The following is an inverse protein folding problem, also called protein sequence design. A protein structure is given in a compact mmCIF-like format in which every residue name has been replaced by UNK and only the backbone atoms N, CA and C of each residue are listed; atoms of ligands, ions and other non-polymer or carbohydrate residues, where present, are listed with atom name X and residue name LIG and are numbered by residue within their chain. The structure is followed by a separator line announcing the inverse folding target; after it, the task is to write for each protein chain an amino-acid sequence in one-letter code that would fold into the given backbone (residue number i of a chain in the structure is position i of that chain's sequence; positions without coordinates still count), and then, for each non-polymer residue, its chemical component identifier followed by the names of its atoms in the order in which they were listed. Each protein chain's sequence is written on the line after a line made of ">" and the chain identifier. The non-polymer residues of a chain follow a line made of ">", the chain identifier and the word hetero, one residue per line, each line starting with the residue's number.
data_IF_381447332234
#
_entry.id   IF_381447332234
#
_cell.length_a   1.000
_cell.length_b   1.000
_cell.length_c   1.000
_cell.angle_alpha   90.00
_cell.angle_beta   90.00
_cell.angle_gamma   90.00
#
_symmetry.space_group_name_H-M   'P 1'
#
loop_
_entity.id
_entity.type
_entity.pdbx_description
1 polymer ?
#
# COMPACT_ATOMS: atom_id res chain seq x y z
N UNK A 1 11.80 3.00 -11.42
CA UNK A 1 11.02 3.64 -10.74
C UNK A 1 10.96 2.70 -9.21
N UNK A 2 11.33 3.53 -8.06
CA UNK A 2 11.93 3.16 -7.27
C UNK A 2 11.17 3.29 -6.01
N UNK A 3 10.63 2.07 -5.67
CA UNK A 3 9.74 2.07 -4.35
C UNK A 3 10.53 2.40 -3.20
N UNK A 4 9.79 3.34 -2.21
CA UNK A 4 10.68 3.98 -1.12
C UNK A 4 9.87 3.10 0.40
N UNK A 5 10.65 2.67 1.14
CA UNK A 5 10.16 1.95 2.48
C UNK A 5 10.43 3.33 3.55
N UNK A 6 9.69 3.42 4.42
CA UNK A 6 9.66 4.52 5.81
C UNK A 6 8.80 4.13 6.75
N UNK A 7 10.29 3.34 7.32
CA UNK A 7 9.18 3.10 8.88
C UNK A 7 9.27 3.69 9.87
N UNK A 8 8.55 4.19 10.31
CA UNK A 8 8.24 4.89 11.64
C UNK A 8 7.43 4.15 12.57
N UNK A 9 8.30 3.68 13.04
CA UNK A 9 8.11 2.98 14.83
C UNK A 9 6.63 1.97 14.65
N UNK A 10 5.05 2.27 14.11
CA UNK A 10 4.07 1.15 14.16
C UNK A 10 3.28 1.10 12.44
N UNK A 11 3.81 2.48 11.94
CA UNK A 11 2.45 2.30 10.70
C UNK A 11 3.53 1.61 9.20
N UNK A 12 2.69 0.93 8.84
CA UNK A 12 3.19 0.91 7.53
C UNK A 12 2.32 2.13 6.07
N UNK A 13 3.51 2.32 5.38
CA UNK A 13 2.78 3.35 4.60
C UNK A 13 3.06 3.03 2.67
N UNK A 14 2.99 2.32 2.29
CA UNK A 14 2.37 2.01 1.33
C UNK A 14 1.77 3.62 -0.05
N UNK A 15 2.77 4.08 -0.99
CA UNK A 15 2.64 5.16 -1.90
C UNK A 15 2.94 4.75 -3.36
N UNK A 16 2.41 5.49 -4.08
CA UNK A 16 2.56 5.36 -5.71
C UNK A 16 2.99 7.05 -6.01
N UNK A 17 4.34 6.79 -5.99
CA UNK A 17 4.54 8.53 -6.36
C UNK A 17 4.60 9.35 -5.26
N UNK A 18 3.65 10.48 -5.65
CA UNK A 18 3.13 11.40 -4.58
C UNK A 18 2.13 11.16 -4.07
N UNK A 19 1.75 10.01 -4.10
CA UNK A 19 -0.09 9.27 -3.52
C UNK A 19 0.50 8.17 -2.91
N UNK A 20 -0.19 8.55 -1.26
CA UNK A 20 -0.71 7.50 -0.25
C UNK A 20 -1.69 6.57 -0.76
N UNK A 21 -1.76 5.72 -1.03
CA UNK A 21 -2.52 4.42 -1.27
C UNK A 21 -2.82 3.93 0.21
N UNK A 22 -1.91 3.73 1.27
CA UNK A 22 -2.10 2.92 2.32
C UNK A 22 -1.53 3.02 3.38
N UNK A 23 -1.94 3.37 4.62
CA UNK A 23 -1.12 4.17 5.51
C UNK A 23 -1.84 3.41 7.38
N UNK A 24 -1.25 2.28 7.94
CA UNK A 24 -1.91 1.93 8.85
C UNK A 24 -1.29 0.92 9.55
N UNK A 25 -1.62 0.03 10.85
CA UNK A 25 -0.60 -0.52 11.39
C UNK A 25 -0.36 -2.16 10.69
N UNK A 26 -1.20 -2.45 10.24
CA UNK A 26 -0.96 -4.17 9.67
C UNK A 26 0.08 -3.74 8.29
N UNK A 27 0.88 -4.91 8.14
CA UNK A 27 1.82 -5.51 6.99
C UNK A 27 1.02 -5.75 5.77
N UNK A 28 1.05 -4.69 4.74
CA UNK A 28 -0.13 -4.93 3.69
C UNK A 28 0.28 -5.60 2.51
N UNK A 29 1.70 -6.50 2.46
CA UNK A 29 1.92 -7.13 1.97
C UNK A 29 1.62 -8.76 2.59
N UNK A 30 1.39 -8.58 3.97
CA UNK A 30 0.44 -9.84 4.45
C UNK A 30 -0.79 -10.19 4.53
N UNK A 31 -1.30 -8.75 3.75
CA UNK A 31 -2.84 -9.22 4.04
C UNK A 31 -3.34 -8.70 2.41
N UNK A 32 -3.60 -9.33 1.70
CA UNK A 32 -4.57 -9.85 0.25
C UNK A 32 -5.44 -8.44 0.13
N UNK A 33 -6.26 -8.35 1.30
CA UNK A 33 -7.44 -7.25 1.51
C UNK A 33 -7.03 -6.04 1.17
N UNK A 34 -5.95 -5.80 2.22
CA UNK A 34 -5.20 -3.96 2.44
C UNK A 34 -4.44 -3.88 0.79
N UNK A 35 -4.04 -5.10 0.40
CA UNK A 35 -3.32 -5.14 -0.88
C UNK A 35 -4.45 -4.30 -1.95
N UNK A 36 -5.20 -5.01 -2.52
CA UNK A 36 -7.10 -5.20 -2.84
C UNK A 36 -7.28 -3.79 -2.82
N UNK A 37 -7.68 -3.50 -1.45
CA UNK A 37 -8.12 -2.14 -0.94
C UNK A 37 -7.02 -1.07 -1.87
N UNK A 38 -5.80 -1.14 -1.33
CA UNK A 38 -4.82 -0.26 -1.72
C UNK A 38 -5.03 -0.12 -3.52
N UNK A 39 -4.90 -1.17 -3.83
CA UNK A 39 -4.84 -1.37 -5.57
C UNK A 39 -6.34 -0.71 -6.75
N UNK A 40 -7.38 -0.94 -5.42
CA UNK A 40 -8.18 -0.59 -6.16
C UNK A 40 -8.99 1.10 -6.13
N UNK A 41 -8.24 1.83 -4.98
CA UNK A 41 -7.54 2.87 -5.14
C UNK A 41 -6.68 4.14 -6.21
N UNK A 42 -6.64 3.03 -7.17
CA UNK A 42 -5.34 3.67 -8.18
C UNK A 42 -6.63 3.06 -9.62
N UNK A 43 -8.01 2.59 -9.04
CA UNK A 43 -8.70 2.08 -10.50
C UNK A 43 -7.86 1.01 -11.32
N UNK A 44 -6.89 0.62 -10.39
CA UNK A 44 -5.92 -0.59 -10.83
C UNK A 44 -6.95 -2.24 -10.33
N UNK A 45 -7.49 -2.72 -11.22
CA UNK A 45 -8.01 -4.03 -10.90
C UNK A 45 -7.10 -4.91 -10.61
N UNK A 46 -6.69 -5.68 -9.51
CA UNK A 46 -6.14 -6.32 -9.35
C UNK A 46 -6.93 -7.96 -10.12
N UNK A 47 -6.21 -7.64 -11.70
CA UNK A 47 -6.35 -9.48 -12.06
C UNK A 47 -5.48 -10.58 -11.78
N UNK A 48 -6.14 -11.17 -11.15
CA UNK A 48 -5.86 -12.66 -10.40
C UNK A 48 -5.50 -13.65 -11.46
#
# INVERSE_FOLDING_TARGET
>A
MKIRHIQSLDIWLLSKGNRVLYRGRHNPWRSERILKGALRREGLQVVA
#
